data_IF_571283704100
#
_entry.id   IF_571283704100
#
_cell.length_a   1.000
_cell.length_b   1.000
_cell.length_c   1.000
_cell.angle_alpha   90.00
_cell.angle_beta   90.00
_cell.angle_gamma   90.00
#
_symmetry.space_group_name_H-M   'P 1'
#
loop_
_entity.id
_entity.type
_entity.pdbx_description
1 polymer ?
#
# COMPACT_ATOMS: atom_id res chain seq x y z
N UNK A 1 24.84 -6.20 -7.30
CA UNK A 1 23.39 -6.37 -7.10
C UNK A 1 23.30 -6.02 -5.88
N UNK A 2 22.06 -4.90 -5.36
CA UNK A 2 21.95 -4.72 -4.14
C UNK A 2 20.54 -4.74 -3.36
N UNK A 3 20.62 -5.25 -2.25
CA UNK A 3 18.91 -5.05 -1.94
C UNK A 3 19.40 -3.87 -0.76
N UNK A 4 18.20 -2.98 -0.77
CA UNK A 4 17.65 -2.72 0.32
C UNK A 4 16.71 -2.31 1.25
N UNK A 5 16.32 -2.29 2.28
CA UNK A 5 15.47 -2.55 2.79
C UNK A 5 15.68 -1.29 4.08
N UNK A 6 14.06 -0.56 4.05
CA UNK A 6 13.93 0.21 5.32
C UNK A 6 12.60 -0.03 5.60
N UNK A 7 12.97 -0.13 7.43
CA UNK A 7 12.28 -0.17 8.39
C UNK A 7 11.88 1.51 8.92
N UNK A 8 10.92 1.62 9.21
CA UNK A 8 10.60 2.69 10.51
C UNK A 8 9.75 2.23 11.44
N UNK A 9 10.40 2.37 12.65
CA UNK A 9 10.00 2.25 14.16
C UNK A 9 9.53 3.42 14.26
N UNK A 10 8.21 3.29 15.12
CA UNK A 10 7.94 4.41 15.92
C UNK A 10 8.87 4.89 17.04
N UNK A 11 9.16 6.23 16.88
CA UNK A 11 10.43 6.78 17.92
C UNK A 11 10.36 6.05 19.36
N UNK A 12 10.84 6.08 20.05
CA UNK A 12 11.22 4.98 21.66
C UNK A 12 10.60 6.38 22.57
N UNK A 13 9.84 6.03 23.18
CA UNK A 13 8.89 7.48 24.12
C UNK A 13 10.17 7.60 24.70
N UNK A 14 10.61 9.03 24.75
CA UNK A 14 11.47 9.44 25.56
C UNK A 14 11.59 9.23 27.18
N UNK A 15 12.34 8.53 27.96
CA UNK A 15 12.24 8.06 29.35
C UNK A 15 12.66 9.70 30.29
N UNK A 16 12.09 10.84 29.81
CA UNK A 16 12.65 11.83 30.65
C UNK A 16 11.17 12.75 31.30
N UNK A 17 11.39 12.10 32.67
CA UNK A 17 10.77 13.01 33.84
C UNK A 17 10.44 12.09 34.91
N UNK A 18 11.79 11.65 36.11
CA UNK A 18 11.55 11.38 37.16
C UNK A 18 13.10 11.45 37.63
N UNK A 19 12.57 12.55 38.68
CA UNK A 19 13.25 13.30 39.78
C UNK A 19 13.38 14.82 40.02
N UNK A 20 12.26 14.72 41.19
CA UNK A 20 12.95 15.38 42.09
C UNK A 20 11.50 16.00 42.71
N UNK A 21 11.49 15.23 44.24
CA UNK A 21 10.35 16.27 44.86
C UNK A 21 11.59 15.87 46.83
N UNK A 22 11.22 17.03 47.46
CA UNK A 22 11.48 17.29 48.53
C UNK A 22 13.24 18.18 49.06
N UNK A 23 12.83 18.98 48.97
CA UNK A 23 13.29 19.47 50.60
C UNK A 23 13.10 20.93 50.37
N UNK A 24 12.51 22.33 51.22
CA UNK A 24 13.15 23.29 51.88
C UNK A 24 12.10 24.33 52.40
N UNK A 25 12.09 24.34 54.15
CA UNK A 25 11.32 25.03 54.61
C UNK A 25 11.32 26.62 54.64
N UNK A 26 10.09 27.42 54.48
CA UNK A 26 9.73 28.92 54.71
C UNK A 26 10.74 29.96 54.67
N UNK A 27 9.82 31.37 53.98
CA UNK A 27 9.29 32.57 54.68
C UNK A 27 8.93 33.31 54.55
N UNK A 28 7.69 34.02 55.16
CA UNK A 28 6.33 34.46 54.60
C UNK A 28 6.41 36.03 53.87
N UNK A 29 5.80 36.49 53.44
CA UNK A 29 5.42 38.31 53.86
C UNK A 29 3.89 38.07 52.90
N UNK A 30 3.69 38.16 53.53
CA UNK A 30 1.93 39.15 53.17
C UNK A 30 1.45 40.48 51.88
N UNK A 31 0.36 39.75 51.64
CA UNK A 31 -0.68 40.73 50.80
C UNK A 31 -0.76 41.02 49.45
N UNK A 32 -1.73 41.85 48.68
CA UNK A 32 -3.47 41.52 48.89
C UNK A 32 -3.38 41.87 47.26
N UNK A 33 -4.97 40.76 46.97
CA UNK A 33 -5.70 40.99 46.38
C UNK A 33 -5.72 42.20 44.89
N UNK A 34 -5.79 41.63 43.92
CA UNK A 34 -7.07 42.03 42.88
C UNK A 34 -7.62 41.26 41.52
N UNK A 35 -8.88 41.00 40.93
CA UNK A 35 -9.58 40.49 40.41
C UNK A 35 -9.27 41.08 38.75
N UNK A 36 -9.77 40.83 38.04
CA UNK A 36 -9.99 41.56 36.43
C UNK A 36 -11.33 40.47 36.34
N UNK A 37 -12.12 40.77 36.37
CA UNK A 37 -13.20 41.06 35.72
C UNK A 37 -13.07 42.27 34.63
N UNK A 38 -14.23 42.16 33.49
CA UNK A 38 -14.64 42.73 32.59
C UNK A 38 -14.09 41.80 30.83
N UNK A 39 -14.29 42.27 29.76
CA UNK A 39 -15.66 42.43 29.47
C UNK A 39 -15.81 42.45 27.98
N UNK A 40 -16.68 41.37 27.40
CA UNK A 40 -16.79 41.66 26.29
C UNK A 40 -17.46 42.73 25.62
N UNK A 41 -16.57 43.09 24.14
CA UNK A 41 -16.88 43.86 23.32
C UNK A 41 -17.21 42.91 21.86
N UNK A 42 -18.76 43.56 21.71
CA UNK A 42 -19.64 43.26 20.02
C UNK A 42 -18.48 44.32 19.49
N UNK A 43 -18.35 43.27 18.60
CA UNK A 43 -18.31 43.78 16.57
C UNK A 43 -18.68 43.54 15.85
N UNK A 44 -19.23 44.01 14.65
CA UNK A 44 -20.58 43.76 14.04
C UNK A 44 -20.70 42.80 12.78
N UNK A 45 -21.87 42.49 12.67
CA UNK A 45 -21.87 41.46 11.03
C UNK A 45 -21.54 42.51 9.69
N UNK A 46 -20.79 42.41 8.93
CA UNK A 46 -21.16 42.89 7.52
C UNK A 46 -20.91 41.88 6.46
N UNK A 47 -21.93 41.51 5.63
CA UNK A 47 -22.57 40.61 4.39
C UNK A 47 -21.41 40.86 2.87
N UNK A 48 -20.95 39.74 2.53
CA UNK A 48 -20.81 39.50 0.76
C UNK A 48 -19.68 40.27 0.67
N UNK A 49 -18.79 40.01 -0.33
CA UNK A 49 -18.52 40.63 -1.91
C UNK A 49 -17.39 39.80 -2.58
N UNK A 50 -17.42 38.93 -3.62
CA UNK A 50 -16.88 38.29 -4.43
C UNK A 50 -15.75 39.00 -5.56
N UNK A 51 -14.47 38.53 -5.87
CA UNK A 51 -13.85 39.04 -6.77
C UNK A 51 -14.74 38.90 -8.07
N UNK A 52 -14.55 39.73 -9.20
CA UNK A 52 -14.92 39.04 -10.80
C UNK A 52 -14.03 38.64 -10.95
N UNK A 53 -14.01 37.60 -12.34
CA UNK A 53 -13.06 37.11 -13.03
C UNK A 53 -13.08 38.00 -14.61
N UNK A 54 -12.14 38.26 -14.92
CA UNK A 54 -11.86 39.50 -16.32
C UNK A 54 -11.92 38.33 -17.27
N UNK A 55 -12.70 38.31 -18.38
CA UNK A 55 -13.01 37.69 -19.81
C UNK A 55 -12.12 38.26 -20.91
N UNK A 56 -11.40 37.75 -21.51
CA UNK A 56 -11.07 38.60 -22.98
C UNK A 56 -11.80 38.58 -24.25
N UNK A 57 -12.08 39.43 -25.04
CA UNK A 57 -13.13 39.50 -25.81
C UNK A 57 -12.28 39.29 -27.40
N UNK A 58 -12.31 38.15 -28.24
CA UNK A 58 -11.68 38.17 -29.45
C UNK A 58 -12.88 39.36 -30.54
N UNK A 59 -12.55 40.01 -31.66
CA UNK A 59 -12.80 40.53 -32.32
C UNK A 59 -12.98 40.64 -33.44
N UNK A 60 -14.02 40.46 -34.82
CA UNK A 60 -14.31 39.68 -36.23
C UNK A 60 -13.45 41.02 -36.92
N UNK A 61 -13.16 40.53 -37.98
CA UNK A 61 -12.15 41.35 -38.98
C UNK A 61 -12.48 40.59 -40.58
N UNK A 62 -12.86 41.40 -41.37
CA UNK A 62 -14.07 40.74 -42.56
C UNK A 62 -12.86 40.37 -43.82
N UNK A 63 -13.40 39.58 -44.75
CA UNK A 63 -12.87 38.90 -45.79
C UNK A 63 -12.71 40.30 -47.43
N UNK A 64 -11.43 40.07 -48.12
CA UNK A 64 -11.93 40.33 -49.35
C UNK A 64 -10.51 39.38 -50.00
N UNK A 65 -11.47 39.43 -51.25
CA UNK A 65 -10.51 38.59 -52.68
C UNK A 65 -9.14 38.16 -52.87
N UNK A 66 -8.96 37.11 -53.85
CA UNK A 66 -8.54 36.99 -54.68
C UNK A 66 -6.98 35.92 -55.21
N UNK A 67 -7.35 35.49 -56.58
CA UNK A 67 -6.55 34.82 -57.36
C UNK A 67 -6.58 33.05 -57.13
N UNK A 68 -6.50 32.38 -58.59
CA UNK A 68 -6.70 31.14 -58.67
C UNK A 68 -5.83 30.47 -59.35
N UNK A 69 -5.27 29.07 -59.36
CA UNK A 69 -5.15 28.20 -60.21
C UNK A 69 -5.96 26.86 -60.57
N UNK A 70 -6.01 26.55 -61.47
CA UNK A 70 -6.70 25.57 -62.08
C UNK A 70 -6.24 24.19 -62.44
N UNK A 71 -7.25 22.94 -62.47
CA UNK A 71 -7.46 22.19 -63.09
C UNK A 71 -7.69 20.51 -62.60
N UNK A 72 -9.07 19.99 -62.35
CA UNK A 72 -9.37 19.23 -62.67
C UNK A 72 -9.04 17.40 -61.97
N UNK A 73 -10.07 17.10 -61.57
CA UNK A 73 -10.46 15.98 -62.70
C UNK A 73 -12.12 15.37 -62.21
N UNK A 74 -12.75 15.00 -63.34
CA UNK A 74 -14.30 14.10 -63.56
C UNK A 74 -15.33 14.25 -62.83
N UNK A 75 -16.39 14.26 -63.56
CA UNK A 75 -17.70 14.00 -63.20
C UNK A 75 -17.96 12.83 -63.51
N UNK A 76 -19.83 12.64 -62.61
CA UNK A 76 -20.24 11.41 -62.78
C UNK A 76 -19.98 10.11 -62.20
N UNK A 77 -20.58 9.91 -61.08
CA UNK A 77 -22.28 9.78 -61.18
C UNK A 77 -23.04 9.67 -59.61
N UNK A 78 -24.50 10.07 -60.16
CA UNK A 78 -25.41 9.95 -59.15
C UNK A 78 -25.57 9.25 -58.43
N UNK A 79 -26.24 9.17 -57.12
CA UNK A 79 -26.85 8.18 -55.99
C UNK A 79 -27.82 8.96 -55.71
N UNK A 80 -29.39 9.10 -56.04
CA UNK A 80 -30.53 10.12 -55.20
C UNK A 80 -30.38 9.42 -53.87
N UNK A 81 -30.14 9.98 -52.85
CA UNK A 81 -30.35 9.78 -51.34
C UNK A 81 -30.37 11.14 -50.47
N UNK A 82 -30.77 11.92 -50.75
CA UNK A 82 -31.10 13.11 -49.95
C UNK A 82 -32.01 12.75 -49.03
N UNK A 83 -32.11 13.42 -47.83
CA UNK A 83 -33.11 13.42 -46.91
C UNK A 83 -33.90 12.86 -46.30
N UNK A 84 -33.17 11.67 -44.91
CA UNK A 84 -33.91 10.94 -43.86
C UNK A 84 -33.40 12.43 -43.22
N UNK A 85 -33.92 13.26 -42.81
CA UNK A 85 -33.28 13.97 -41.34
C UNK A 85 -33.46 13.20 -40.42
N UNK A 86 -32.37 12.71 -39.49
CA UNK A 86 -32.22 12.29 -38.40
C UNK A 86 -32.69 13.32 -37.52
N UNK A 87 -33.87 13.53 -37.07
CA UNK A 87 -34.38 14.48 -35.49
C UNK A 87 -33.83 13.46 -34.65
N UNK A 88 -32.21 13.76 -34.50
CA UNK A 88 -32.01 13.57 -33.13
C UNK A 88 -32.47 14.65 -32.24
N UNK A 89 -34.10 14.47 -31.46
CA UNK A 89 -34.06 15.03 -30.40
C UNK A 89 -33.31 16.11 -29.46
N UNK A 90 -32.88 16.96 -29.54
CA UNK A 90 -32.21 17.53 -29.21
C UNK A 90 -33.05 17.87 -27.60
N UNK A 91 -33.13 16.82 -27.04
CA UNK A 91 -33.11 17.01 -25.61
C UNK A 91 -32.07 17.52 -24.81
N UNK A 92 -32.08 18.66 -24.23
CA UNK A 92 -31.32 19.52 -23.75
C UNK A 92 -30.43 18.63 -22.76
N UNK A 93 -29.48 18.09 -22.58
CA UNK A 93 -28.79 17.55 -21.63
C UNK A 93 -28.40 18.38 -20.54
N UNK A 94 -29.46 18.85 -19.89
CA UNK A 94 -29.12 19.87 -18.72
C UNK A 94 -28.85 19.32 -17.48
N UNK A 95 -27.49 20.14 -17.54
CA UNK A 95 -26.42 19.44 -16.55
C UNK A 95 -27.28 19.93 -15.07
N UNK A 96 -27.71 19.35 -14.34
CA UNK A 96 -28.33 19.92 -13.11
C UNK A 96 -27.62 18.63 -12.20
N UNK A 97 -28.38 19.49 -10.76
CA UNK A 97 -27.48 18.79 -10.08
C UNK A 97 -28.14 17.30 -9.48
N UNK A 98 -28.83 16.69 -10.18
CA UNK A 98 -29.43 15.56 -10.54
C UNK A 98 -28.32 14.07 -11.17
N UNK A 99 -27.74 14.77 -12.00
CA UNK A 99 -26.37 14.35 -12.79
C UNK A 99 -25.39 13.81 -12.28
N UNK A 100 -25.24 14.48 -10.45
CA UNK A 100 -23.90 14.10 -9.73
C UNK A 100 -24.56 12.97 -8.61
N UNK A 101 -23.71 12.10 -9.14
CA UNK A 101 -23.94 10.57 -8.84
C UNK A 101 -22.70 10.82 -7.40
N UNK A 102 -23.06 10.86 -6.54
CA UNK A 102 -22.39 9.76 -4.93
C UNK A 102 -22.70 8.92 -4.96
N UNK A 103 -20.85 8.31 -5.26
CA UNK A 103 -20.82 6.61 -4.86
C UNK A 103 -20.37 6.59 -3.36
N UNK A 104 -21.42 5.88 -3.02
CA UNK A 104 -21.41 5.69 -1.28
C UNK A 104 -20.46 4.31 -0.57
N UNK A 105 -20.02 4.58 0.19
CA UNK A 105 -19.07 3.11 0.58
C UNK A 105 -18.38 2.51 -0.22
N UNK A 106 -18.08 1.23 -0.27
CA UNK A 106 -17.47 0.70 -1.15
C UNK A 106 -17.83 0.20 -2.68
N UNK A 107 -19.23 0.95 -2.93
CA UNK A 107 -19.44 1.09 -4.59
C UNK A 107 -18.05 2.12 -5.67
N UNK A 108 -18.07 2.57 -5.06
CA UNK A 108 -16.64 3.88 -5.68
C UNK A 108 -15.78 2.85 -5.93
N UNK A 109 -15.27 1.90 -4.83
CA UNK A 109 -14.12 0.87 -5.37
C UNK A 109 -14.50 0.55 -6.35
N UNK A 110 -15.64 -0.51 -6.31
CA UNK A 110 -16.33 -1.38 -7.35
C UNK A 110 -16.46 -0.80 -8.81
N UNK A 111 -16.58 0.81 -8.61
CA UNK A 111 -17.10 1.89 -9.73
C UNK A 111 -15.55 2.02 -10.35
N UNK A 112 -14.21 1.86 -9.83
CA UNK A 112 -13.14 2.64 -10.19
C UNK A 112 -12.07 1.52 -9.80
N UNK A 113 -12.15 0.57 -9.71
CA UNK A 113 -10.81 -0.21 -9.43
C UNK A 113 -9.59 -0.44 -9.39
N UNK A 114 -9.16 0.20 -10.59
CA UNK A 114 -8.12 0.70 -11.08
C UNK A 114 -7.16 1.72 -10.59
N UNK A 115 -7.92 2.32 -9.80
CA UNK A 115 -7.50 3.78 -8.25
C UNK A 115 -6.81 3.01 -7.53
N UNK A 116 -7.35 1.38 -6.99
CA UNK A 116 -6.69 0.90 -5.49
C UNK A 116 -5.94 0.00 -5.74
N UNK A 117 -5.71 -0.98 -7.04
CA UNK A 117 -5.33 -2.06 -7.13
C UNK A 117 -4.63 -2.00 -9.01
N UNK A 118 -4.63 -1.02 -9.14
CA UNK A 118 -4.07 -0.50 -10.39
C UNK A 118 -4.35 -0.81 -11.86
N UNK A 119 -5.17 -2.10 -11.76
CA UNK A 119 -5.93 -2.69 -13.02
C UNK A 119 -6.69 -3.88 -12.38
N UNK A 120 -7.38 -4.50 -13.69
CA UNK A 120 -8.11 -5.37 -13.27
C UNK A 120 -7.88 -6.44 -13.95
N UNK A 121 -6.69 -6.44 -14.16
CA UNK A 121 -6.16 -8.01 -15.05
C UNK A 121 -5.11 -8.80 -13.82
N UNK A 122 -4.32 -9.43 -14.48
CA UNK A 122 -3.00 -10.04 -14.40
C UNK A 122 -2.89 -9.63 -12.67
N UNK A 123 -2.04 -7.99 -12.73
CA UNK A 123 -2.18 -7.52 -11.90
C UNK A 123 -2.59 -7.33 -10.61
N UNK A 124 -3.76 -6.87 -10.96
CA UNK A 124 -4.84 -6.58 -10.42
C UNK A 124 -4.84 -7.26 -9.12
N UNK A 125 -5.34 -8.81 -9.94
CA UNK A 125 -5.85 -10.35 -9.21
C UNK A 125 -5.15 -10.23 -8.66
N UNK A 126 -3.55 -10.34 -8.24
CA UNK A 126 -2.66 -10.89 -7.84
C UNK A 126 -2.68 -9.66 -6.48
N UNK A 127 -2.82 -8.52 -6.94
CA UNK A 127 -2.65 -7.15 -5.71
C UNK A 127 -3.38 -7.22 -4.49
N UNK A 128 -4.92 -8.73 -5.06
CA UNK A 128 -5.79 -8.63 -3.67
C UNK A 128 -5.13 -9.25 -2.76
N UNK A 129 -4.27 -10.28 -3.42
CA UNK A 129 -4.06 -11.53 -2.41
C UNK A 129 -2.59 -10.32 -1.30
N UNK A 130 -1.84 -9.50 -2.06
CA UNK A 130 -0.42 -9.30 -1.60
C UNK A 130 -1.43 -8.11 -0.45
N UNK A 131 -2.18 -7.45 -0.59
CA UNK A 131 -3.19 -7.04 0.50
C UNK A 131 -3.32 -7.42 1.70
N UNK A 132 -4.08 -8.73 1.32
CA UNK A 132 -3.75 -9.39 2.74
C UNK A 132 -2.96 -10.15 3.46
N UNK A 133 -2.00 -10.63 2.48
CA UNK A 133 -0.76 -11.45 2.73
C UNK A 133 0.20 -10.14 3.42
N UNK A 134 0.14 -8.79 3.07
CA UNK A 134 1.27 -7.63 3.90
C UNK A 134 0.51 -7.48 5.08
N UNK A 135 -0.56 -7.21 5.42
CA UNK A 135 -1.92 -7.28 6.60
C UNK A 135 -0.63 -8.68 7.92
N UNK A 136 -0.74 -9.78 7.43
CA UNK A 136 -0.76 -11.04 8.33
C UNK A 136 1.16 -10.66 8.13
N UNK A 137 1.35 -10.24 7.26
CA UNK A 137 3.06 -9.66 7.70
C UNK A 137 3.67 -8.55 8.51
N UNK A 138 2.04 -7.25 8.59
CA UNK A 138 2.19 -6.38 9.33
C UNK A 138 2.26 -7.25 10.99
N UNK A 139 1.42 -8.15 11.58
CA UNK A 139 1.35 -8.74 12.29
C UNK A 139 2.60 -9.28 12.77
N UNK A 140 3.32 -10.10 11.88
CA UNK A 140 4.89 -10.67 12.22
C UNK A 140 6.05 -9.68 12.62
N UNK A 141 5.70 -8.23 11.72
CA UNK A 141 7.04 -7.38 12.01
C UNK A 141 7.03 -6.58 13.31
N UNK A 142 5.64 -6.61 13.58
CA UNK A 142 4.93 -6.61 15.38
C UNK A 142 4.97 -7.03 16.43
N UNK A 143 6.05 -8.51 15.43
CA UNK A 143 6.03 -9.40 16.97
C UNK A 143 5.01 -10.64 17.09
N UNK A 144 3.83 -10.34 16.46
CA UNK A 144 2.90 -11.14 17.17
C UNK A 144 2.50 -12.29 16.22
N UNK A 145 2.81 -12.28 14.59
CA UNK A 145 2.83 -13.55 14.30
C UNK A 145 4.36 -14.34 14.02
N UNK A 146 4.28 -16.06 13.83
CA UNK A 146 5.11 -16.12 13.14
C UNK A 146 5.03 -17.29 11.99
N UNK A 147 3.63 -17.50 11.88
CA UNK A 147 2.87 -18.29 10.79
C UNK A 147 2.11 -17.68 9.96
N UNK A 148 2.23 -17.61 8.46
CA UNK A 148 1.20 -17.33 7.95
C UNK A 148 0.95 -18.64 6.76
N UNK A 149 -0.07 -18.94 6.83
CA UNK A 149 -0.65 -20.17 5.23
C UNK A 149 -1.88 -19.39 4.38
N UNK A 150 -0.74 -19.37 3.06
CA UNK A 150 -1.33 -19.09 1.93
C UNK A 150 -2.31 -20.38 1.24
N UNK A 151 -3.55 -19.93 0.82
CA UNK A 151 -3.78 -21.96 -0.08
C UNK A 151 -4.70 -21.28 -1.23
N UNK A 152 -4.36 -21.43 -2.44
CA UNK A 152 -4.96 -21.38 -3.53
C UNK A 152 -6.20 -22.57 -3.62
N UNK A 153 -7.60 -22.80 -3.24
CA UNK A 153 -8.57 -23.39 -3.11
C UNK A 153 -9.42 -23.83 -4.29
N UNK A 154 -10.05 -25.39 -4.62
CA UNK A 154 -10.07 -25.43 -5.81
C UNK A 154 -11.54 -24.96 -6.21
N UNK A 155 -12.13 -23.68 -5.81
CA UNK A 155 -13.06 -23.09 -6.43
C UNK A 155 -12.91 -21.70 -6.69
N UNK A 156 -10.67 -21.50 -6.85
CA UNK A 156 -10.75 -20.29 -6.90
C UNK A 156 -10.91 -19.22 -6.24
N UNK A 157 -11.19 -19.23 -5.09
CA UNK A 157 -10.97 -18.53 -4.05
C UNK A 157 -9.82 -18.91 -3.40
N UNK A 158 -9.17 -17.82 -2.73
CA UNK A 158 -8.15 -17.95 -1.65
C UNK A 158 -8.02 -17.66 -0.46
N UNK A 159 -7.35 -18.31 0.70
CA UNK A 159 -7.17 -18.08 1.57
C UNK A 159 -5.93 -17.75 2.42
N UNK A 160 -5.90 -16.94 3.46
CA UNK A 160 -4.89 -16.70 4.21
C UNK A 160 -5.03 -16.75 5.50
N UNK A 161 -4.25 -17.19 6.33
CA UNK A 161 -4.36 -17.03 7.66
C UNK A 161 -3.20 -16.74 8.46
N UNK A 162 -2.99 -15.99 9.21
CA UNK A 162 -1.93 -15.82 10.15
C UNK A 162 -2.18 -16.06 11.83
N UNK A 163 -1.52 -15.92 12.60
CA UNK A 163 -1.45 -16.79 14.13
C UNK A 163 -1.31 -15.12 14.75
N UNK A 164 -1.17 -14.38 14.15
CA UNK A 164 -1.31 -12.83 15.17
C UNK A 164 -2.21 -12.49 15.97
N UNK A 165 -2.02 -11.27 16.45
CA UNK A 165 -3.25 -11.08 17.35
C UNK A 165 -4.97 -11.23 16.86
N UNK A 166 -5.29 -11.26 15.38
CA UNK A 166 -6.81 -11.31 15.23
C UNK A 166 -7.05 -9.74 15.26
N UNK A 167 -7.81 -9.94 14.20
CA UNK A 167 -8.16 -8.19 14.00
C UNK A 167 -9.82 -8.22 15.01
N UNK A 168 -9.71 -6.69 16.04
CA UNK A 168 -10.73 -6.34 16.92
C UNK A 168 -11.77 -6.51 16.53
N UNK A 169 -12.74 -6.96 17.14
CA UNK A 169 -14.22 -7.74 17.26
C UNK A 169 -15.42 -6.54 17.84
N UNK A 170 -14.88 -5.87 18.96
CA UNK A 170 -15.40 -4.77 19.73
C UNK A 170 -16.24 -4.08 18.69
N UNK A 171 -17.41 -3.63 19.50
CA UNK A 171 -18.09 -2.33 19.22
C UNK A 171 -17.08 -1.21 18.66
N UNK A 172 -17.27 -0.86 17.71
CA UNK A 172 -16.80 0.82 17.42
C UNK A 172 -17.09 1.76 18.07
N UNK A 173 -16.63 2.22 18.26
CA UNK A 173 -17.17 3.93 19.07
C UNK A 173 -18.15 5.21 17.94
N UNK A 174 -17.23 4.58 17.02
CA UNK A 174 -17.92 6.01 16.10
C UNK A 174 -19.40 5.06 14.91
N UNK A 175 -18.78 4.08 14.24
CA UNK A 175 -19.25 3.33 13.46
C UNK A 175 -20.73 2.40 13.81
N UNK A 176 -20.63 2.12 15.40
CA UNK A 176 -21.39 1.19 16.27
C UNK A 176 -21.92 -0.23 15.43
N UNK A 177 -20.89 -0.51 14.69
CA UNK A 177 -20.30 -1.69 14.17
C UNK A 177 -19.45 -2.52 14.92
N UNK A 178 -19.19 -4.18 14.70
CA UNK A 178 -18.11 -4.74 15.10
C UNK A 178 -16.62 -3.82 14.74
N UNK A 179 -15.66 -3.81 15.01
CA UNK A 179 -14.58 -2.97 14.92
C UNK A 179 -14.18 -4.13 13.45
N UNK A 180 -14.24 -5.55 13.14
CA UNK A 180 -14.61 -6.18 12.31
C UNK A 180 -15.00 -5.81 10.96
N UNK A 181 -16.38 -5.31 11.51
CA UNK A 181 -16.88 -4.95 10.10
C UNK A 181 -16.68 -3.86 9.61
N UNK A 182 -16.42 -2.69 10.51
CA UNK A 182 -15.27 -1.24 9.93
C UNK A 182 -14.36 -1.14 9.25
N UNK A 183 -13.57 -2.01 9.87
CA UNK A 183 -12.61 -2.40 8.95
C UNK A 183 -12.65 -2.85 7.19
N UNK A 184 -14.06 -4.01 7.57
CA UNK A 184 -14.03 -4.59 6.48
C UNK A 184 -15.43 -3.84 5.53
N UNK A 185 -15.95 -2.50 5.82
CA UNK A 185 -17.10 -1.99 4.71
C UNK A 185 -16.52 -0.44 5.27
N UNK A 186 -15.94 0.19 5.90
CA UNK A 186 -15.15 1.37 5.75
C UNK A 186 -13.98 1.83 5.16
N UNK A 187 -14.21 2.43 4.09
CA UNK A 187 -12.56 3.35 3.11
C UNK A 187 -12.44 4.33 4.52
N UNK A 188 -10.62 3.73 4.76
CA UNK A 188 -9.44 4.74 5.48
C UNK A 188 -10.17 4.26 7.13
N UNK A 189 -10.59 3.19 6.96
CA UNK A 189 -10.61 2.63 8.61
C UNK A 189 -9.49 1.81 8.82
N UNK A 190 -8.74 1.90 9.80
CA UNK A 190 -7.59 1.39 10.57
C UNK A 190 -6.92 1.45 11.64
N UNK A 191 -6.44 0.46 11.86
CA UNK A 191 -5.30 0.96 13.34
C UNK A 191 -3.77 1.11 12.83
N UNK A 192 -3.33 1.58 11.44
CA UNK A 192 -2.18 2.09 11.06
C UNK A 192 -1.52 3.46 10.82
N UNK A 193 -2.83 4.16 10.89
CA UNK A 193 -2.42 5.92 10.59
C UNK A 193 -1.04 6.79 11.25
N UNK A 194 -0.10 5.85 12.53
CA UNK A 194 0.65 6.18 12.54
C UNK A 194 0.33 7.15 14.31
N UNK A 195 1.24 7.46 14.60
CA UNK A 195 1.22 8.11 16.38
C UNK A 195 1.06 7.63 17.55
N UNK A 196 1.28 8.03 19.02
CA UNK A 196 1.03 7.67 19.65
C UNK A 196 -0.03 6.27 19.88
N UNK A 197 -0.65 6.21 19.40
CA UNK A 197 -2.26 5.79 19.39
C UNK A 197 -1.95 4.51 18.56
N UNK A 198 -1.19 4.50 17.47
CA UNK A 198 -1.22 3.29 16.57
C UNK A 198 -1.21 1.73 17.31
N UNK A 199 -1.69 0.38 17.00
CA UNK A 199 -1.61 -0.66 16.80
C UNK A 199 -0.43 -1.24 16.35
N UNK A 200 0.61 -0.51 15.51
CA UNK A 200 1.84 -0.85 15.25
C UNK A 200 2.73 -0.02 15.08
N UNK A 201 3.90 -0.40 15.26
CA UNK A 201 5.14 0.39 15.62
C UNK A 201 5.79 0.56 14.09
N UNK A 202 6.03 -0.25 13.39
CA UNK A 202 6.23 -0.50 11.88
C UNK A 202 5.06 -1.07 10.88
N UNK A 203 4.76 -0.81 9.88
CA UNK A 203 3.73 -1.45 8.96
C UNK A 203 4.34 -1.15 7.81
N UNK A 204 3.79 -1.89 6.72
CA UNK A 204 3.11 -1.97 5.30
C UNK A 204 2.22 -1.00 4.98
N UNK A 205 0.80 -1.27 5.63
CA UNK A 205 0.08 -0.92 5.42
C UNK A 205 -0.50 0.62 5.90
N UNK A 206 -0.41 1.44 5.54
CA UNK A 206 -1.00 3.07 5.98
C UNK A 206 -2.36 3.81 5.62
N UNK A 207 -3.08 2.95 4.88
CA UNK A 207 -3.87 3.92 4.55
C UNK A 207 -5.14 3.67 4.79
N UNK A 208 -5.58 2.52 4.86
CA UNK A 208 -6.70 1.75 5.83
C UNK A 208 -7.54 1.55 5.01
N UNK A 209 -7.31 0.91 3.88
CA UNK A 209 -8.20 0.69 2.62
C UNK A 209 -8.03 -0.64 1.79
N UNK A 210 -6.76 -1.97 2.10
CA UNK A 210 -6.88 -2.58 1.55
C UNK A 210 -7.37 -3.83 1.54
N UNK A 211 -7.66 -4.66 3.74
CA UNK A 211 -8.88 -5.32 3.43
C UNK A 211 -10.19 -4.55 2.72
N UNK A 212 -10.76 -3.25 3.34
CA UNK A 212 -11.77 -3.34 2.50
C UNK A 212 -12.06 -3.39 0.99
N UNK A 213 -10.90 -3.01 0.39
CA UNK A 213 -10.91 -3.06 -1.35
C UNK A 213 -11.10 -4.83 -1.44
N UNK A 214 -10.36 -5.08 -0.99
CA UNK A 214 -10.68 -7.02 -1.39
C UNK A 214 -11.92 -7.49 -0.85
N UNK A 215 -12.30 -7.22 0.00
CA UNK A 215 -14.26 -7.06 0.04
C UNK A 215 -14.71 -6.58 -1.14
N UNK A 216 -14.74 -5.56 -1.08
CA UNK A 216 -15.45 -4.40 -2.17
C UNK A 216 -15.24 -5.80 -3.44
N UNK A 217 -14.08 -5.89 -3.89
CA UNK A 217 -13.78 -6.34 -5.14
C UNK A 217 -13.94 -7.98 -5.03
N UNK A 218 -14.50 -8.49 -4.61
CA UNK A 218 -15.14 -10.11 -3.84
C UNK A 218 -16.41 -10.54 -3.95
N UNK A 219 -16.65 -11.49 -5.19
CA UNK A 219 -18.11 -11.93 -5.27
C UNK A 219 -18.37 -12.49 -3.76
N UNK A 220 -17.84 -12.97 -2.88
CA UNK A 220 -17.62 -13.60 -1.83
C UNK A 220 -16.15 -13.26 -0.80
N UNK A 221 -16.64 -12.88 0.63
CA UNK A 221 -15.54 -13.22 1.64
C UNK A 221 -15.63 -13.46 2.68
N UNK A 222 -15.07 -14.33 3.16
CA UNK A 222 -15.43 -14.85 4.71
C UNK A 222 -14.33 -14.61 5.77
N UNK A 223 -14.82 -14.21 6.67
CA UNK A 223 -13.31 -13.84 8.05
C UNK A 223 -13.75 -14.68 9.15
N UNK A 224 -12.97 -14.85 9.33
CA UNK A 224 -12.63 -15.74 10.77
C UNK A 224 -11.20 -15.10 11.73
N UNK A 225 -11.77 -14.92 12.88
CA UNK A 225 -10.83 -14.17 13.64
C UNK A 225 -10.79 -15.35 15.22
N UNK A 226 -10.28 -15.99 15.73
CA UNK A 226 -9.69 -16.01 16.57
C UNK A 226 -8.91 -15.50 17.78
N UNK A 227 -9.44 -15.08 18.73
CA UNK A 227 -9.16 -13.72 19.78
C UNK A 227 -9.86 -14.55 21.02
N UNK A 228 -9.40 -14.18 22.34
CA UNK A 228 -9.79 -14.26 23.51
C UNK A 228 -10.37 -15.36 24.13
N UNK A 229 -9.95 -16.68 23.11
CA UNK A 229 -10.89 -18.10 23.47
C UNK A 229 -12.11 -18.38 22.76
N UNK A 230 -12.60 -17.12 21.71
CA UNK A 230 -13.42 -17.19 20.55
C UNK A 230 -13.51 -17.04 19.30
N UNK A 231 -13.83 -18.06 18.91
CA UNK A 231 -13.86 -17.60 17.14
C UNK A 231 -15.38 -16.58 16.90
N UNK A 232 -15.29 -16.04 15.88
CA UNK A 232 -15.97 -15.22 16.02
C UNK A 232 -15.59 -15.24 13.80
N UNK A 233 -17.23 -15.22 13.23
CA UNK A 233 -17.10 -15.37 12.34
C UNK A 233 -18.40 -14.57 11.56
N UNK A 234 -17.86 -13.78 10.10
CA UNK A 234 -19.02 -13.19 9.14
C UNK A 234 -18.25 -13.02 8.04
N UNK A 235 -19.43 -12.80 6.98
CA UNK A 235 -19.86 -13.44 5.61
C UNK A 235 -19.99 -12.17 4.82
N UNK A 236 -19.68 -11.99 3.75
CA UNK A 236 -19.83 -10.77 2.36
C UNK A 236 -19.84 -10.85 1.00
N UNK A 237 -20.87 -10.42 0.53
CA UNK A 237 -20.62 -10.08 -0.36
C UNK A 237 -20.59 -8.76 -1.69
N UNK A 238 -19.48 -8.81 -2.16
CA UNK A 238 -19.44 -7.62 -2.94
C UNK A 238 -19.10 -6.02 -1.76
N UNK A 239 -18.55 -6.50 -0.76
CA UNK A 239 -18.36 -5.66 0.22
C UNK A 239 -19.39 -5.42 1.27
N UNK A 240 -20.77 -6.01 1.33
CA UNK A 240 -21.61 -5.90 2.33
C UNK A 240 -22.01 -7.09 2.86
N UNK A 241 -21.88 -6.94 3.97
CA UNK A 241 -22.15 -8.07 5.02
C UNK A 241 -23.36 -8.27 4.93
N UNK A 242 -23.15 -10.08 4.93
CA UNK A 242 -24.89 -10.65 4.50
C UNK A 242 -25.25 -11.63 5.65
N UNK A 243 -24.30 -11.72 6.83
CA UNK A 243 -24.86 -12.50 7.74
C UNK A 243 -23.77 -11.51 9.13
N UNK A 244 -25.39 -11.71 10.53
CA UNK A 244 -24.43 -10.82 11.66
C UNK A 244 -22.99 -11.36 12.26
N UNK A 245 -22.41 -11.03 13.10
CA UNK A 245 -21.30 -11.57 13.48
C UNK A 245 -21.31 -12.56 14.61
N UNK A 246 -20.92 -13.95 13.91
CA UNK A 246 -21.12 -14.89 15.52
C UNK A 246 -20.10 -15.42 15.96
N UNK A 247 -20.46 -15.69 17.01
CA UNK A 247 -19.11 -15.90 18.39
C UNK A 247 -19.57 -17.73 18.84
N UNK A 248 -18.69 -18.66 18.96
CA UNK A 248 -18.59 -19.35 19.48
C UNK A 248 -16.68 -19.48 20.13
N UNK A 249 -17.69 -19.98 21.53
CA UNK A 249 -16.55 -20.20 22.59
C UNK A 249 -15.40 -21.50 21.75
N UNK A 250 -14.31 -21.12 21.93
CA UNK A 250 -13.32 -22.74 21.38
C UNK A 250 -13.02 -23.87 22.51
N UNK A 251 -13.38 -24.87 22.26
CA UNK A 251 -12.81 -25.84 22.69
C UNK A 251 -11.85 -25.96 23.69
N UNK A 252 -11.26 -26.45 24.86
CA UNK A 252 -10.42 -26.41 25.86
C UNK A 252 -9.15 -26.38 25.09
N UNK A 253 -8.96 -27.43 24.22
CA UNK A 253 -7.82 -27.90 23.26
C UNK A 253 -7.45 -26.75 22.28
N UNK A 254 -8.08 -25.66 22.14
CA UNK A 254 -7.77 -24.84 21.28
C UNK A 254 -7.82 -23.04 21.42
N UNK A 255 -8.26 -23.22 22.67
CA UNK A 255 -8.02 -21.85 23.70
C UNK A 255 -7.12 -20.93 23.04
N UNK A 256 -6.23 -21.19 23.06
CA UNK A 256 -4.73 -20.45 23.08
C UNK A 256 -4.80 -20.07 21.55
N UNK A 257 -5.08 -20.23 20.59
CA UNK A 257 -5.78 -19.89 19.23
C UNK A 257 -5.59 -18.77 19.35
N UNK A 258 -5.11 -18.25 18.02
CA UNK A 258 -5.36 -16.40 18.07
C UNK A 258 -4.88 -16.83 16.20
N UNK A 259 -5.51 -15.52 15.43
CA UNK A 259 -4.97 -15.09 14.82
C UNK A 259 -6.21 -14.47 13.47
N UNK A 260 -5.69 -14.10 12.53
CA UNK A 260 -7.04 -14.09 11.61
C UNK A 260 -7.21 -14.67 9.95
N UNK A 261 -8.14 -15.29 9.77
CA UNK A 261 -8.44 -16.06 8.31
C UNK A 261 -8.99 -15.40 7.59
N UNK A 262 -8.78 -14.85 6.43
CA UNK A 262 -9.69 -14.32 5.09
C UNK A 262 -9.34 -15.36 4.15
N UNK A 263 -10.34 -15.72 3.93
CA UNK A 263 -10.93 -16.16 2.71
C UNK A 263 -11.55 -15.47 1.82
N UNK A 264 -11.32 -15.38 0.65
CA UNK A 264 -12.54 -14.58 -0.65
C UNK A 264 -12.06 -15.31 -2.07
N UNK A 265 -13.61 -14.85 -2.53
CA UNK A 265 -13.41 -15.24 -4.20
C UNK A 265 -13.84 -14.30 -5.40
N UNK A 266 -12.79 -13.73 -5.88
CA UNK A 266 -12.46 -12.54 -7.28
C UNK A 266 -13.86 -12.42 -7.33
N UNK A 267 -13.91 -11.25 -7.60
CA UNK A 267 -15.59 -10.94 -8.43
C UNK A 267 -14.89 -11.20 -10.03
N UNK A 268 -16.13 -11.92 -10.58
CA UNK A 268 -15.72 -11.79 -11.95
C UNK A 268 -16.38 -11.07 -12.84
N UNK A 269 -17.50 -9.97 -12.48
CA UNK A 269 -17.68 -9.24 -13.01
C UNK A 269 -16.77 -7.52 -13.13
N UNK A 270 -15.99 -7.96 -12.13
CA UNK A 270 -14.74 -7.20 -12.20
C UNK A 270 -13.21 -7.47 -12.67
N UNK A 271 -13.23 -9.12 -12.55
CA UNK A 271 -12.20 -9.62 -12.94
C UNK A 271 -12.79 -10.65 -14.66
N UNK A 272 -12.59 -9.91 -15.50
CA UNK A 272 -13.43 -10.63 -17.15
C UNK A 272 -12.72 -11.31 -17.17
N UNK A 273 -11.05 -11.17 -17.37
CA UNK A 273 -10.31 -11.84 -18.40
C UNK A 273 -9.46 -12.95 -17.91
N UNK A 274 -9.10 -12.49 -16.39
CA UNK A 274 -8.67 -13.83 -15.51
C UNK A 274 -9.01 -13.78 -14.19
N UNK A 275 -9.61 -15.02 -13.67
CA UNK A 275 -10.15 -15.82 -12.80
C UNK A 275 -9.34 -16.66 -11.93
N UNK A 276 -8.54 -16.48 -12.69
CA UNK A 276 -7.30 -17.63 -11.49
C UNK A 276 -6.46 -17.26 -11.28
N UNK A 277 -5.88 -17.85 -9.67
CA UNK A 277 -4.39 -16.85 -9.14
C UNK A 277 -3.21 -18.28 -9.89
N UNK A 278 -2.09 -17.55 -10.23
CA UNK A 278 -1.05 -18.07 -10.62
C UNK A 278 -0.53 -18.36 -9.60
N UNK A 279 0.11 -19.49 -9.61
CA UNK A 279 1.12 -20.37 -7.91
C UNK A 279 2.22 -19.17 -7.93
N UNK A 280 3.18 -19.58 -9.03
CA UNK A 280 4.32 -19.03 -9.25
C UNK A 280 4.75 -17.17 -8.96
N UNK A 281 3.66 -16.51 -9.37
CA UNK A 281 3.76 -15.19 -9.12
C UNK A 281 3.97 -15.11 -7.09
N UNK A 282 2.70 -15.74 -6.85
CA UNK A 282 2.09 -15.38 -5.24
C UNK A 282 3.50 -16.50 -4.59
N UNK A 283 3.99 -17.64 -5.12
CA UNK A 283 5.15 -18.21 -4.58
C UNK A 283 6.70 -17.57 -4.59
N UNK A 284 7.04 -16.39 -5.82
CA UNK A 284 7.54 -15.19 -5.95
C UNK A 284 7.33 -14.04 -4.48
N UNK A 285 6.18 -13.81 -4.52
CA UNK A 285 6.09 -12.91 -3.74
C UNK A 285 6.17 -13.36 -1.85
N UNK A 286 6.09 -14.08 -1.47
CA UNK A 286 5.74 -15.27 -0.58
C UNK A 286 7.19 -15.25 -0.45
N UNK A 287 8.26 -15.64 -1.32
CA UNK A 287 9.59 -15.81 -1.26
C UNK A 287 10.29 -14.88 -0.86
N UNK A 288 10.22 -13.78 -1.38
CA UNK A 288 10.80 -12.26 -0.72
C UNK A 288 10.35 -11.90 0.28
N UNK A 289 9.20 -12.00 0.94
CA UNK A 289 8.73 -11.71 1.88
C UNK A 289 9.10 -12.79 3.01
N UNK A 290 9.64 -13.71 2.88
CA UNK A 290 10.00 -14.98 3.67
C UNK A 290 11.50 -14.43 4.00
N UNK A 291 12.07 -13.55 3.01
CA UNK A 291 13.94 -13.12 3.40
C UNK A 291 13.26 -11.93 4.00
N UNK A 292 12.43 -11.25 3.45
CA UNK A 292 12.52 -9.52 4.66
C UNK A 292 12.11 -10.27 5.84
N UNK A 293 11.71 -10.93 6.27
CA UNK A 293 11.18 -11.56 8.02
C UNK A 293 11.63 -12.67 8.37
N UNK A 294 13.21 -12.67 8.69
CA UNK A 294 13.89 -13.57 8.62
C UNK A 294 12.81 -15.01 9.82
N UNK A 295 12.09 -14.52 11.01
CA UNK A 295 11.30 -15.27 11.89
C UNK A 295 9.84 -15.59 11.71
N UNK A 296 9.49 -15.20 9.97
CA UNK A 296 8.42 -15.32 9.80
C UNK A 296 8.39 -16.82 8.19
N UNK A 297 7.61 -17.86 8.93
CA UNK A 297 7.26 -19.08 8.40
C UNK A 297 6.10 -18.77 7.12
N UNK A 298 6.29 -18.49 6.27
CA UNK A 298 4.88 -18.44 5.33
C UNK A 298 4.61 -19.87 4.78
N UNK A 299 4.01 -20.80 4.51
CA UNK A 299 3.44 -21.95 3.51
C UNK A 299 2.62 -21.29 2.40
N UNK A 300 2.83 -21.87 1.26
CA UNK A 300 2.18 -21.84 -0.07
C UNK A 300 1.40 -23.57 -0.11
N UNK A 301 0.30 -23.31 -0.30
CA UNK A 301 -0.22 -24.30 -0.75
C UNK A 301 -1.35 -24.19 -2.43
N UNK A 302 -1.40 -25.21 -3.21
CA UNK A 302 -2.42 -24.68 -4.23
C UNK A 302 -3.00 -26.19 -3.83
N UNK A 303 -4.63 -26.50 -3.80
CA UNK A 303 -5.51 -27.28 -3.67
C UNK A 303 -5.38 -27.94 -5.05
N UNK A 304 -5.68 -28.99 -5.10
CA UNK A 304 -6.64 -29.77 -6.45
C UNK A 304 -7.45 -31.18 -5.73
N UNK A 305 -8.48 -31.48 -6.73
CA UNK A 305 -9.25 -32.76 -6.32
C UNK A 305 -8.14 -34.01 -6.57
N UNK A 306 -6.99 -34.28 -7.37
CA UNK A 306 -6.22 -35.21 -7.09
C UNK A 306 -5.18 -35.02 -6.20
N UNK A 307 -5.23 -35.84 -5.28
CA UNK A 307 -4.07 -35.45 -4.35
C UNK A 307 -2.41 -35.21 -4.80
N UNK A 308 -1.83 -36.17 -5.34
CA UNK A 308 -0.84 -35.90 -6.43
C UNK A 308 -0.31 -34.64 -6.84
N UNK A 309 -1.74 -33.85 -7.24
CA UNK A 309 -0.91 -32.48 -8.07
C UNK A 309 -1.02 -31.29 -7.00
N UNK A 310 -1.60 -31.64 -5.59
CA UNK A 310 -0.85 -30.95 -4.58
C UNK A 310 0.24 -30.46 -4.95
N UNK A 311 0.21 -29.15 -4.67
CA UNK A 311 1.77 -28.38 -4.81
C UNK A 311 1.63 -27.56 -3.29
N UNK A 312 2.96 -27.57 -2.52
CA UNK A 312 2.95 -27.40 -1.04
C UNK A 312 4.33 -27.18 -0.98
N UNK A 313 4.95 -25.61 -0.40
CA UNK A 313 6.12 -24.82 -0.04
C UNK A 313 6.01 -24.68 0.94
N UNK A 314 7.34 -24.78 2.01
CA UNK A 314 7.32 -23.81 3.18
C UNK A 314 8.45 -22.81 2.50
N UNK A 315 8.27 -21.63 2.91
CA UNK A 315 9.23 -20.13 3.27
C UNK A 315 10.16 -20.41 4.14
N UNK A 316 11.37 -19.93 5.01
CA UNK A 316 11.26 -19.69 5.81
C UNK A 316 12.90 -19.46 5.60
N UNK A 317 13.35 -18.48 6.00
CA UNK A 317 15.30 -17.68 5.65
C UNK A 317 15.50 -16.87 6.51
N UNK A 318 15.95 -17.89 7.58
CA UNK A 318 16.82 -17.02 8.97
C UNK A 318 17.80 -15.76 8.85
N UNK A 319 18.38 -16.07 7.77
CA UNK A 319 20.12 -15.28 7.16
C UNK A 319 19.78 -14.39 6.50
N UNK A 320 18.06 -13.87 6.07
CA UNK A 320 17.44 -12.34 5.93
C UNK A 320 18.03 -12.01 4.48
N UNK A 321 18.11 -10.64 4.03
CA UNK A 321 18.93 -10.07 3.19
C UNK A 321 20.03 -10.31 2.68
N UNK A 322 21.27 -11.25 3.02
CA UNK A 322 22.31 -11.67 2.98
C UNK A 322 21.38 -12.94 2.39
N UNK A 323 21.18 -13.92 2.80
CA UNK A 323 21.02 -15.01 2.13
C UNK A 323 19.94 -14.89 0.80
N UNK A 324 19.13 -13.94 0.90
CA UNK A 324 18.38 -12.99 -0.09
C UNK A 324 19.33 -13.10 -1.41
N UNK A 325 20.54 -12.00 -1.43
CA UNK A 325 21.14 -11.96 -1.94
C UNK A 325 21.53 -13.08 -2.70
N UNK A 326 22.14 -13.55 -2.04
CA UNK A 326 23.01 -15.50 -2.44
C UNK A 326 21.56 -16.23 -3.15
N UNK A 327 20.77 -16.31 -2.73
CA UNK A 327 19.38 -16.54 -3.82
C UNK A 327 19.19 -16.34 -5.12
N UNK A 328 19.40 -14.88 -4.96
CA UNK A 328 19.17 -14.07 -6.39
C UNK A 328 20.77 -14.08 -7.27
N UNK A 329 21.91 -14.72 -7.00
CA UNK A 329 22.86 -14.80 -7.43
C UNK A 329 23.20 -16.45 -7.54
N UNK A 330 22.44 -17.13 -7.23
CA UNK A 330 22.47 -19.02 -7.49
C UNK A 330 23.18 -18.90 -8.92
N UNK A 331 22.84 -18.39 -9.57
CA UNK A 331 23.35 -18.78 -11.29
C UNK A 331 24.14 -18.12 -11.92
N UNK A 332 24.88 -17.09 -10.98
CA UNK A 332 26.40 -16.30 -11.14
C UNK A 332 27.33 -16.60 -10.64
N UNK A 333 28.40 -15.59 -11.14
CA UNK A 333 29.84 -15.63 -10.51
C UNK A 333 29.83 -14.94 -9.71
N UNK A 334 29.94 -15.30 -8.57
CA UNK A 334 30.21 -14.37 -7.43
C UNK A 334 31.64 -13.42 -7.43
N UNK A 335 31.81 -12.28 -7.34
CA UNK A 335 33.22 -11.88 -7.11
C UNK A 335 33.45 -12.48 -5.67
N UNK A 336 32.89 -11.81 -4.68
CA UNK A 336 32.97 -11.85 -2.88
C UNK A 336 32.22 -12.46 -2.54
N UNK A 337 32.23 -12.81 -0.96
CA UNK A 337 31.11 -12.66 -0.31
C UNK A 337 30.19 -11.67 -0.38
N UNK A 338 28.71 -12.29 0.11
CA UNK A 338 27.55 -11.08 0.43
C UNK A 338 28.11 -10.47 1.45
N UNK A 339 27.89 -8.52 1.20
CA UNK A 339 28.15 -7.76 2.41
C UNK A 339 26.93 -7.22 2.46
N UNK A 340 26.53 -7.68 3.94
CA UNK A 340 25.31 -6.84 4.62
C UNK A 340 25.45 -6.04 5.96
N UNK A 341 24.99 -4.86 5.80
CA UNK A 341 25.01 -4.06 6.58
C UNK A 341 23.26 -4.37 7.28
N UNK A 342 23.47 -3.88 8.82
CA UNK A 342 22.38 -3.21 9.21
C UNK A 342 22.50 -2.27 10.56
N UNK A 343 21.81 -1.08 10.33
CA UNK A 343 21.82 -0.14 11.57
C UNK A 343 20.57 0.87 11.62
N UNK A 344 20.16 0.99 12.82
CA UNK A 344 18.93 1.71 13.29
C UNK A 344 19.36 2.81 13.49
N UNK A 345 18.96 4.12 12.85
CA UNK A 345 19.42 5.77 13.34
C UNK A 345 17.92 6.15 13.51
N UNK A 346 17.82 7.50 14.41
CA UNK A 346 16.80 7.87 14.81
C UNK A 346 15.46 6.84 14.27
N UNK A 347 15.01 5.69 15.33
CA UNK A 347 13.82 4.83 14.98
C UNK A 347 13.85 4.76 13.37
N UNK A 348 14.98 4.84 12.45
CA UNK A 348 14.65 3.88 11.16
C UNK A 348 15.92 2.90 10.85
N UNK A 349 15.50 2.01 10.75
CA UNK A 349 16.10 0.41 10.12
C UNK A 349 16.49 0.13 9.15
N UNK A 350 17.99 0.49 8.60
CA UNK A 350 18.40 0.30 7.57
C UNK A 350 19.20 -0.97 7.18
N UNK A 351 18.35 -1.73 6.17
CA UNK A 351 18.68 -3.25 6.49
C UNK A 351 19.86 -3.01 4.88
N UNK A 352 20.86 -2.85 4.22
CA UNK A 352 21.20 -3.82 2.98
C UNK A 352 21.95 -4.82 3.01
N UNK A 353 21.44 -5.48 1.33
CA UNK A 353 22.94 -6.60 1.39
C UNK A 353 23.30 -6.21 -0.14
N UNK A 354 24.63 -6.58 -0.66
CA UNK A 354 25.06 -6.51 -1.99
C UNK A 354 26.24 -7.46 -2.19
N UNK A 355 26.37 -7.72 -3.71
CA UNK A 355 26.94 -8.58 -3.90
C UNK A 355 27.48 -8.13 -5.45
N UNK A 356 28.94 -8.03 -5.78
CA UNK A 356 29.33 -8.04 -7.32
C UNK A 356 29.89 -9.26 -7.99
N UNK A 357 28.89 -9.69 -9.58
CA UNK A 357 29.29 -10.79 -10.12
C UNK A 357 30.21 -10.52 -11.38
N UNK A 358 31.03 -11.69 -11.88
CA UNK A 358 31.86 -11.31 -13.00
C UNK A 358 31.01 -11.58 -13.89
N UNK A 359 30.04 -12.17 -14.62
CA UNK A 359 29.06 -12.36 -15.43
C UNK A 359 28.05 -11.02 -15.40
N UNK A 360 27.82 -10.57 -14.38
CA UNK A 360 26.54 -9.58 -14.36
C UNK A 360 27.12 -8.05 -15.27
N UNK A 361 26.53 -8.13 -15.87
CA UNK A 361 27.03 -6.37 -16.55
C UNK A 361 26.04 -5.46 -16.59
N UNK A 362 24.78 -5.51 -15.79
CA UNK A 362 23.84 -4.53 -16.01
C UNK A 362 23.48 -5.13 -14.17
N UNK A 363 23.07 -3.33 -13.88
CA UNK A 363 22.27 -3.28 -12.55
C UNK A 363 20.99 -3.70 -11.80
N UNK A 364 21.09 -4.73 -10.63
CA UNK A 364 20.36 -5.26 -10.23
C UNK A 364 19.95 -4.36 -9.26
N UNK A 365 18.81 -3.56 -8.62
CA UNK A 365 18.86 -3.23 -7.45
C UNK A 365 17.37 -3.16 -7.01
N UNK A 366 17.25 -3.74 -5.94
CA UNK A 366 15.83 -4.02 -5.14
C UNK A 366 15.41 -3.06 -3.69
N UNK A 367 15.11 -2.49 -3.64
CA UNK A 367 14.27 -1.31 -2.68
C UNK A 367 12.84 -1.76 -2.05
N UNK A 368 12.93 -1.78 -0.69
CA UNK A 368 11.64 -2.34 0.00
C UNK A 368 11.76 -1.14 1.15
N UNK A 369 10.53 -0.97 1.33
CA UNK A 369 10.14 0.19 2.87
C UNK A 369 8.68 -0.91 3.57
N UNK A 370 9.06 -1.28 4.57
CA UNK A 370 8.25 -2.05 5.45
C UNK A 370 7.90 -3.07 5.24
N UNK A 371 9.01 -3.87 4.07
CA UNK A 371 8.66 -4.84 3.18
C UNK A 371 8.33 -4.84 2.08
N UNK A 372 7.50 -3.28 2.15
CA UNK A 372 6.52 -3.32 0.22
C UNK A 372 7.56 -2.84 -0.25
N UNK A 373 7.14 -3.41 -1.77
CA UNK A 373 8.39 -3.04 -2.92
C UNK A 373 8.19 -1.66 -3.61
N UNK A 374 9.49 -1.28 -3.62
CA UNK A 374 9.19 -0.11 -4.09
C UNK A 374 9.93 -0.09 -6.16
N UNK A 375 9.21 -0.21 -6.63
CA UNK A 375 9.27 -0.77 -7.75
C UNK A 375 10.08 0.44 -8.76
N UNK A 376 9.75 1.82 -8.50
CA UNK A 376 10.14 3.18 -8.75
C UNK A 376 11.20 3.82 -8.46
N UNK A 377 11.68 2.68 -7.36
CA UNK A 377 12.50 3.31 -6.42
C UNK A 377 12.06 4.48 -5.17
N UNK A 378 12.72 5.35 -5.23
CA UNK A 378 12.34 6.33 -3.95
C UNK A 378 13.91 6.91 -3.01
N UNK A 379 13.72 7.75 -2.36
CA UNK A 379 14.86 8.50 -1.45
C UNK A 379 15.95 7.51 -0.64
N UNK A 380 15.56 6.50 -0.58
CA UNK A 380 16.25 5.15 -0.19
C UNK A 380 17.28 4.73 -0.92
N UNK A 381 16.46 4.08 -1.94
CA UNK A 381 17.44 3.59 -3.53
C UNK A 381 18.08 4.65 -3.47
N UNK A 382 18.09 6.05 -3.99
CA UNK A 382 18.74 7.24 -4.25
C UNK A 382 19.75 7.73 -3.10
N UNK A 383 19.68 7.45 -1.79
CA UNK A 383 20.54 7.70 -1.35
C UNK A 383 21.73 6.55 -1.03
N UNK A 384 21.05 5.38 -1.26
CA UNK A 384 22.10 4.27 -1.39
C UNK A 384 23.09 4.28 -2.14
N UNK A 385 22.70 4.82 -3.80
CA UNK A 385 22.95 4.61 -4.90
C UNK A 385 24.36 6.33 -4.82
N UNK A 386 23.70 7.09 -4.01
CA UNK A 386 24.79 8.45 -3.82
C UNK A 386 26.07 8.35 -2.80
N UNK A 387 25.58 7.13 -2.02
CA UNK A 387 26.51 7.05 -1.03
C UNK A 387 27.29 5.86 -1.00
N UNK A 388 27.31 4.87 -1.85
CA UNK A 388 27.71 3.59 -2.96
C UNK A 388 28.89 4.24 -3.49
N UNK A 389 27.92 4.98 -4.19
CA UNK A 389 29.38 6.19 -5.70
C UNK A 389 30.41 6.68 -5.07
N UNK A 390 29.95 7.54 -3.63
CA UNK A 390 31.15 8.42 -2.86
C UNK A 390 31.91 7.57 -2.65
N UNK A 391 31.19 6.50 -2.09
CA UNK A 391 32.32 5.51 -0.74
C UNK A 391 33.33 4.67 -1.70
N UNK A 392 33.13 4.23 -2.66
CA UNK A 392 33.93 3.70 -3.76
C UNK A 392 34.83 4.37 -4.36
N UNK A 393 34.47 5.99 -5.05
CA UNK A 393 35.28 6.43 -5.38
C UNK A 393 36.66 7.13 -4.35
N UNK A 394 36.17 7.50 -3.35
CA UNK A 394 36.80 7.78 -2.23
C UNK A 394 37.99 6.79 -2.28
N UNK A 395 37.37 5.64 -1.86
CA UNK A 395 38.36 4.41 -1.88
C UNK A 395 39.44 4.11 -3.23
N UNK A 396 38.88 4.21 -4.26
CA UNK A 396 39.52 4.34 -5.21
C UNK A 396 40.83 5.01 -5.72
N UNK A 397 40.55 6.50 -4.98
CA UNK A 397 41.38 7.50 -4.78
C UNK A 397 42.75 7.88 -3.72
N UNK A 398 42.11 7.17 -3.07
CA UNK A 398 42.73 7.12 -1.53
C UNK A 398 43.65 5.66 -1.82
N UNK A 399 43.53 4.42 -2.37
CA UNK A 399 44.20 3.45 -2.65
C UNK A 399 45.13 3.69 -4.18
N UNK A 400 45.08 4.58 -4.24
CA UNK A 400 45.49 5.49 -6.21
C UNK A 400 45.14 4.27 -7.31
N UNK A 401 43.70 4.03 -6.64
CA UNK A 401 43.10 2.77 -7.95
C UNK A 401 43.00 3.62 -9.27
N UNK A 402 42.40 4.98 -8.91
CA UNK A 402 41.78 5.85 -9.27
C UNK A 402 43.13 7.13 -9.86
N UNK A 403 43.39 7.10 -10.78
CA UNK A 403 44.59 8.40 -11.38
C UNK A 403 43.30 9.79 -11.69
N UNK A 404 43.56 10.22 -10.63
CA UNK A 404 43.00 12.06 -10.63
C UNK A 404 43.67 12.81 -12.02
N UNK A 405 43.53 12.46 -13.38
CA UNK A 405 44.14 13.41 -14.35
C UNK A 405 44.00 14.82 -13.72
N UNK A 406 45.23 15.71 -13.16
CA UNK A 406 45.43 16.53 -13.33
C UNK A 406 45.05 17.22 -14.49
N UNK A 407 43.93 18.05 -14.43
CA UNK A 407 43.74 18.98 -16.00
C UNK A 407 44.78 19.85 -15.88
N UNK A 408 45.80 19.67 -16.76
CA UNK A 408 46.88 20.77 -16.93
C UNK A 408 45.94 21.81 -18.12
N UNK A 409 45.48 22.78 -17.96
CA UNK A 409 45.06 23.84 -18.47
C UNK A 409 46.37 24.78 -18.89
N UNK A 410 47.27 23.72 -20.00
CA UNK A 410 48.25 24.67 -20.63
C UNK A 410 47.12 25.97 -21.56
N UNK A 411 47.20 27.51 -21.18
CA UNK A 411 47.30 28.11 -21.74
C UNK A 411 47.94 28.29 -22.14
N UNK A 412 48.48 27.95 -23.66
CA UNK A 412 49.22 28.72 -24.60
C UNK A 412 48.69 30.24 -25.09
#
# INVERSE_FOLDING_TARGET
MALLLLRAHAPPASPYLRFMALRFISHSFLYPHLPSSYSSLVRPSHFFNSPRRIGFRLKDVPSCCGVQNVVSPRAFMSSSSATEAFQGSAASMAYGADQIQVLEGLEAVRKRPGMYIGDTGFRGLHHLVYEILDNAVDEAQGGFASKVEVILLADNSLSITDNGRGIPTDMHPVTKKSTLETVLTVLHAGGKFGGSSSGYSVSGGLHGVGLSVVNALSEALEVTVWRDGIEYQQKYSRGKPVTTLSCHVLPIEFKDRQGTRIKFLPDKEVFKTLNQFDYQTIAGRIRELAFLNPNLMITLRQEDTDPEKIQRNEYFYAGGLVEYVRWLNTDKKPLHEVVGFRKEVDGITINIALQWCSDAYSDTMLGYANSIRTADGGTHIDGLKASLTRTLNNFGKKSKLIKVQPYLVLLI
#
